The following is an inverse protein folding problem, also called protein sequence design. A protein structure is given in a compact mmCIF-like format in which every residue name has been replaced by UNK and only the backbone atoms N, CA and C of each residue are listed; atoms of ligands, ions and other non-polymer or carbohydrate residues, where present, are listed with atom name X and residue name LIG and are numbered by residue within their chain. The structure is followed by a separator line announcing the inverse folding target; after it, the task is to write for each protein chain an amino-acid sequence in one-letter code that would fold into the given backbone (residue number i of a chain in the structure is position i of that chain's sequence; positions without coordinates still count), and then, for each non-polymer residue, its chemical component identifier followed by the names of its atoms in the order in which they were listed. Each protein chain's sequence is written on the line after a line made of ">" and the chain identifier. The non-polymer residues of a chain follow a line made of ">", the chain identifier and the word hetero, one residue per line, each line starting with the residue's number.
data_IF_699201229684
#
_entry.id   IF_699201229684
#
_cell.length_a   1.000
_cell.length_b   1.000
_cell.length_c   1.000
_cell.angle_alpha   90.00
_cell.angle_beta   90.00
_cell.angle_gamma   90.00
#
_symmetry.space_group_name_H-M   'P 1'
#
loop_
_entity.id
_entity.type
_entity.pdbx_description
1 polymer ?
#
# COMPACT_ATOMS: atom_id res chain seq x y z
N UNK A 1 56.08 4.22 -75.10
CA UNK A 1 55.19 2.94 -74.96
C UNK A 1 55.12 2.58 -73.94
N UNK A 2 54.54 2.39 -72.88
CA UNK A 2 54.37 1.43 -71.44
C UNK A 2 55.34 0.49 -71.32
N UNK A 3 55.39 0.50 -70.28
CA UNK A 3 55.51 -0.83 -68.88
C UNK A 3 54.95 -0.11 -67.82
N UNK A 4 54.09 -0.85 -66.74
CA UNK A 4 53.42 -0.51 -65.69
C UNK A 4 53.89 -0.49 -64.44
N UNK A 5 53.94 0.33 -63.68
CA UNK A 5 54.55 -0.09 -62.00
C UNK A 5 53.35 -1.33 -61.44
N UNK A 6 53.89 -1.86 -60.42
CA UNK A 6 53.44 -3.08 -59.80
C UNK A 6 52.67 -2.28 -58.45
N UNK A 7 51.48 -2.41 -58.05
CA UNK A 7 51.22 -2.11 -56.62
C UNK A 7 51.09 -3.05 -55.30
N UNK A 8 51.80 -3.12 -54.97
CA UNK A 8 51.67 -4.28 -53.67
C UNK A 8 50.48 -4.14 -52.72
N UNK A 9 49.48 -4.57 -53.22
CA UNK A 9 48.10 -4.58 -51.70
C UNK A 9 48.62 -5.40 -50.53
N UNK A 10 48.86 -4.53 -49.26
CA UNK A 10 48.67 -4.62 -48.13
C UNK A 10 47.55 -5.10 -47.57
N UNK A 11 47.62 -6.55 -47.13
CA UNK A 11 46.77 -7.18 -46.36
C UNK A 11 46.44 -6.61 -44.71
N UNK A 12 45.73 -5.68 -44.49
CA UNK A 12 45.69 -5.14 -42.96
C UNK A 12 44.74 -6.03 -42.11
N UNK A 13 45.37 -7.00 -41.66
CA UNK A 13 43.98 -7.73 -40.57
C UNK A 13 44.05 -7.24 -39.49
N UNK A 14 41.95 -6.80 -39.76
CA UNK A 14 41.76 -6.22 -38.58
C UNK A 14 41.22 -7.73 -37.94
N UNK A 15 41.90 -7.17 -36.78
CA UNK A 15 41.74 -8.04 -35.08
C UNK A 15 40.20 -7.49 -34.63
N UNK A 16 38.89 -8.85 -35.02
CA UNK A 16 37.73 -8.44 -33.91
C UNK A 16 38.04 -8.92 -32.74
N UNK A 17 38.40 -7.81 -31.66
CA UNK A 17 38.52 -8.65 -30.23
C UNK A 17 36.78 -8.66 -30.24
N UNK A 18 36.53 -10.24 -30.06
CA UNK A 18 35.48 -10.67 -29.14
C UNK A 18 35.41 -10.07 -27.81
N UNK A 19 34.38 -9.50 -27.31
CA UNK A 19 33.78 -8.72 -26.53
C UNK A 19 33.08 -10.05 -26.06
N UNK A 20 33.77 -11.39 -24.82
CA UNK A 20 32.71 -12.26 -24.31
C UNK A 20 31.94 -11.66 -23.25
N UNK A 21 30.87 -10.94 -23.71
CA UNK A 21 29.79 -10.98 -22.59
C UNK A 21 29.57 -11.54 -21.56
N UNK A 22 30.32 -11.39 -20.33
CA UNK A 22 30.18 -12.17 -19.29
C UNK A 22 28.55 -12.64 -19.09
N UNK A 23 28.03 -13.89 -19.45
CA UNK A 23 26.74 -14.15 -19.25
C UNK A 23 26.28 -13.88 -17.37
N UNK A 24 25.31 -13.04 -17.77
CA UNK A 24 24.99 -12.64 -15.92
C UNK A 24 24.83 -14.27 -15.11
N UNK A 25 24.71 -14.41 -14.23
CA UNK A 25 24.69 -15.54 -13.34
C UNK A 25 23.31 -16.09 -13.30
N UNK A 26 23.00 -16.95 -13.87
CA UNK A 26 21.22 -17.31 -14.38
C UNK A 26 20.80 -17.38 -13.13
N UNK A 27 19.87 -16.16 -12.45
CA UNK A 27 19.43 -16.61 -10.98
C UNK A 27 18.63 -17.75 -10.97
N UNK A 28 18.83 -18.78 -9.94
CA UNK A 28 17.83 -19.71 -9.55
C UNK A 28 16.30 -19.25 -9.52
N UNK A 29 15.50 -19.98 -9.64
CA UNK A 29 14.34 -19.93 -9.46
C UNK A 29 13.41 -20.04 -7.81
N UNK A 30 12.68 -19.74 -7.78
CA UNK A 30 12.03 -19.79 -6.24
C UNK A 30 12.27 -21.03 -5.75
N UNK A 31 13.55 -21.39 -4.83
CA UNK A 31 13.26 -22.57 -4.09
C UNK A 31 11.53 -23.00 -3.91
N UNK A 32 10.24 -22.40 -3.54
CA UNK A 32 8.89 -22.65 -3.68
C UNK A 32 8.20 -21.45 -2.97
N UNK A 33 6.60 -21.53 -3.51
CA UNK A 33 5.68 -20.61 -3.62
C UNK A 33 5.72 -19.56 -2.12
N UNK A 34 6.23 -20.15 -1.13
CA UNK A 34 6.28 -19.82 0.58
C UNK A 34 7.63 -19.05 0.81
N UNK A 35 8.64 -18.63 -0.51
CA UNK A 35 10.00 -17.93 -0.69
C UNK A 35 9.38 -16.47 -0.95
N UNK A 36 9.62 -15.68 -0.11
CA UNK A 36 9.71 -14.37 -0.87
C UNK A 36 10.78 -13.59 -1.33
N UNK A 37 10.83 -12.83 -2.34
CA UNK A 37 12.13 -12.31 -3.25
C UNK A 37 12.70 -10.73 -2.36
N UNK A 38 13.04 -11.04 -2.03
CA UNK A 38 14.50 -9.93 -1.25
C UNK A 38 13.96 -8.33 -2.16
N UNK A 39 14.24 -8.72 -3.38
CA UNK A 39 14.48 -7.15 -4.56
C UNK A 39 13.06 -6.54 -4.82
N UNK A 40 11.98 -7.68 -4.64
CA UNK A 40 10.43 -6.87 -4.86
C UNK A 40 10.01 -6.41 -3.77
N UNK A 41 10.64 -5.95 -2.45
CA UNK A 41 10.65 -5.34 -1.25
C UNK A 41 9.82 -3.94 -1.72
N UNK A 42 8.55 -3.56 -1.51
CA UNK A 42 7.67 -2.69 -1.39
C UNK A 42 7.69 -1.86 -0.27
N UNK A 43 6.65 -2.74 0.74
CA UNK A 43 6.59 -1.96 2.05
C UNK A 43 7.14 -2.96 2.76
N UNK A 44 7.41 -2.31 4.34
CA UNK A 44 8.01 -3.09 5.31
C UNK A 44 6.93 -2.65 6.35
N UNK A 45 6.72 -3.33 7.33
CA UNK A 45 5.63 -2.48 8.32
C UNK A 45 6.30 -3.06 9.63
N UNK A 46 7.05 -2.80 10.62
CA UNK A 46 7.11 -3.52 12.57
C UNK A 46 6.44 -3.31 12.81
N UNK A 47 6.06 -4.77 13.20
CA UNK A 47 4.38 -4.68 14.17
C UNK A 47 5.07 -4.85 15.35
N UNK A 48 6.56 -5.71 16.18
CA UNK A 48 6.98 -5.40 17.26
C UNK A 48 8.29 -5.38 17.09
N UNK A 49 9.25 -5.62 17.78
CA UNK A 49 10.86 -5.52 17.84
C UNK A 49 11.41 -6.83 16.97
N UNK A 50 10.09 -7.88 16.98
CA UNK A 50 10.92 -9.24 16.67
C UNK A 50 9.53 -9.59 15.64
N UNK A 51 8.96 -8.84 15.06
CA UNK A 51 8.02 -9.35 13.80
C UNK A 51 7.59 -8.06 12.69
N UNK A 52 7.61 -8.21 11.86
CA UNK A 52 7.82 -7.49 10.34
C UNK A 52 6.38 -8.13 9.29
N UNK A 53 5.81 -6.95 9.02
CA UNK A 53 5.16 -7.44 7.84
C UNK A 53 5.43 -6.68 6.49
N UNK A 54 5.44 -7.58 5.44
CA UNK A 54 6.21 -7.02 4.20
C UNK A 54 5.54 -7.37 2.98
N UNK A 55 5.23 -6.39 2.12
CA UNK A 55 4.70 -6.25 0.65
C UNK A 55 5.52 -6.65 -0.20
N UNK A 56 5.94 -7.27 -1.14
CA UNK A 56 5.98 -7.59 -2.56
C UNK A 56 5.15 -6.42 -3.38
N UNK A 57 6.13 -5.80 -4.36
CA UNK A 57 5.40 -5.49 -5.98
C UNK A 57 4.36 -6.10 -6.48
N UNK A 58 4.10 -7.41 -6.17
CA UNK A 58 3.78 -8.28 -6.91
C UNK A 58 2.44 -8.53 -6.21
N UNK A 59 2.52 -7.79 -4.58
CA UNK A 59 0.85 -8.11 -4.37
C UNK A 59 0.99 -8.82 -2.99
N UNK A 60 2.04 -10.36 -3.63
CA UNK A 60 2.23 -11.49 -1.98
C UNK A 60 2.65 -10.63 -0.53
N UNK A 61 1.73 -10.57 0.34
CA UNK A 61 2.41 -10.22 1.58
C UNK A 61 2.86 -11.63 2.46
N UNK A 62 3.94 -11.12 3.41
CA UNK A 62 4.50 -12.25 4.37
C UNK A 62 4.51 -11.49 5.93
N UNK A 63 4.69 -12.24 6.81
CA UNK A 63 5.28 -12.40 8.05
C UNK A 63 6.94 -12.65 8.05
N UNK A 64 7.58 -11.88 8.51
CA UNK A 64 8.78 -12.30 8.79
C UNK A 64 9.22 -12.01 10.53
N UNK A 65 9.33 -13.33 11.16
CA UNK A 65 10.04 -13.27 12.45
C UNK A 65 11.49 -13.07 12.62
N UNK A 66 11.99 -12.48 13.84
CA UNK A 66 13.36 -12.16 13.70
C UNK A 66 13.75 -13.15 14.95
N UNK A 67 15.15 -13.07 14.95
CA UNK A 67 15.83 -13.92 16.00
C UNK A 67 16.18 -13.35 17.01
N UNK A 68 16.45 -12.12 17.36
CA UNK A 68 16.29 -11.44 18.07
C UNK A 68 15.72 -10.13 18.11
N UNK A 69 15.99 -9.16 19.44
CA UNK A 69 14.71 -8.24 18.89
C UNK A 69 15.53 -6.87 18.65
N UNK A 70 14.96 -6.65 17.40
CA UNK A 70 15.50 -5.63 16.86
C UNK A 70 14.55 -4.45 16.43
N UNK A 71 14.03 -3.36 17.23
CA UNK A 71 13.26 -2.20 17.52
C UNK A 71 13.96 -1.28 16.56
N UNK A 72 12.81 -0.42 16.03
CA UNK A 72 13.13 0.57 14.48
C UNK A 72 14.13 0.14 13.40
N UNK A 73 13.58 -0.79 13.23
CA UNK A 73 14.37 -1.48 11.57
C UNK A 73 13.43 -0.84 10.38
N UNK A 74 11.66 -0.68 10.73
CA UNK A 74 10.94 -0.36 9.62
C UNK A 74 11.22 1.61 9.81
N UNK A 75 11.66 2.05 10.69
CA UNK A 75 11.52 3.69 10.63
C UNK A 75 12.80 3.86 9.99
N UNK A 76 13.72 3.10 9.19
CA UNK A 76 14.94 3.53 8.51
C UNK A 76 14.26 3.44 6.99
N UNK A 77 15.21 4.22 6.42
CA UNK A 77 14.55 4.01 5.23
C UNK A 77 15.22 3.47 4.13
N UNK A 78 16.61 2.76 4.63
CA UNK A 78 17.41 2.01 4.21
C UNK A 78 17.58 1.19 4.33
N UNK A 79 16.09 -0.20 5.27
CA UNK A 79 15.93 -1.07 5.91
C UNK A 79 15.68 -2.35 4.12
N UNK A 80 16.44 -3.10 3.87
CA UNK A 80 16.53 -4.07 3.15
C UNK A 80 16.52 -5.67 3.42
N UNK A 81 16.26 -6.76 2.34
CA UNK A 81 15.72 -8.07 2.47
C UNK A 81 17.14 -8.41 2.30
N UNK A 82 18.12 -9.02 2.52
CA UNK A 82 19.27 -9.81 2.51
C UNK A 82 19.49 -11.42 2.14
N UNK A 83 19.50 -12.47 1.46
CA UNK A 83 19.68 -13.24 1.47
C UNK A 83 20.20 -14.37 0.27
N UNK A 84 20.62 -15.51 -0.07
CA UNK A 84 21.37 -16.09 -0.63
C UNK A 84 20.04 -15.93 -1.92
N UNK A 85 20.75 -15.44 -3.58
CA UNK A 85 19.87 -15.49 -4.17
C UNK A 85 18.90 -14.12 -4.37
N UNK A 86 18.66 -13.51 -3.26
CA UNK A 86 17.63 -12.74 -2.93
C UNK A 86 16.65 -13.58 -2.62
N UNK A 87 16.47 -14.68 -2.23
CA UNK A 87 15.63 -15.56 -1.52
C UNK A 87 15.34 -15.84 0.00
N UNK A 88 14.18 -14.91 0.33
CA UNK A 88 13.87 -15.22 1.83
C UNK A 88 13.12 -16.35 1.89
N UNK A 89 13.61 -17.45 2.64
CA UNK A 89 12.60 -19.06 2.87
C UNK A 89 13.19 -19.64 4.20
N UNK A 90 11.96 -19.98 4.88
CA UNK A 90 12.17 -21.57 6.31
C UNK A 90 13.60 -21.84 5.33
N UNK A 91 14.31 -22.55 6.65
CA UNK A 91 15.57 -23.16 6.68
C UNK A 91 16.63 -22.59 5.90
N UNK A 92 16.53 -21.11 5.47
CA UNK A 92 17.59 -20.45 4.28
C UNK A 92 18.05 -19.12 5.46
N UNK A 93 19.24 -19.18 5.20
CA UNK A 93 19.49 -17.56 6.53
C UNK A 93 19.39 -16.61 5.64
N UNK A 94 18.66 -15.75 6.10
CA UNK A 94 18.60 -14.75 5.42
C UNK A 94 18.34 -13.20 7.02
N UNK A 95 18.57 -12.36 6.40
CA UNK A 95 18.39 -10.81 7.39
C UNK A 95 17.85 -9.70 6.74
N UNK A 96 17.28 -8.88 7.82
CA UNK A 96 17.25 -7.37 7.62
C UNK A 96 18.15 -6.81 8.22
N UNK A 97 18.62 -5.88 7.05
CA UNK A 97 19.80 -4.88 7.38
C UNK A 97 19.26 -3.41 7.11
N UNK A 98 20.12 -2.78 8.13
CA UNK A 98 20.07 -1.42 7.59
C UNK A 98 21.75 -1.18 8.11
N UNK A 99 21.79 -0.20 7.68
CA UNK A 99 23.58 0.99 8.27
C UNK A 99 23.87 0.56 9.93
N UNK A 100 22.96 0.94 10.01
CA UNK A 100 23.15 0.22 11.69
C UNK A 100 22.90 -0.69 12.41
N UNK A 101 22.13 -1.78 12.18
CA UNK A 101 21.86 -3.15 12.11
C UNK A 101 21.91 -4.04 11.45
N UNK A 102 21.53 -5.49 11.57
CA UNK A 102 21.43 -6.58 10.82
C UNK A 102 21.02 -7.83 11.54
N UNK A 103 19.70 -7.78 11.74
CA UNK A 103 18.53 -9.21 11.76
C UNK A 103 18.47 -10.55 11.30
N UNK A 104 18.62 -11.04 12.22
CA UNK A 104 18.37 -12.94 11.46
C UNK A 104 17.58 -12.99 11.25
N UNK A 105 16.55 -13.37 10.05
CA UNK A 105 15.20 -14.03 9.81
C UNK A 105 15.23 -15.48 10.92
N UNK A 106 14.15 -15.76 11.09
CA UNK A 106 14.17 -17.13 11.78
C UNK A 106 12.88 -17.75 11.64
N UNK A 107 11.83 -17.23 10.48
CA UNK A 107 10.80 -17.45 10.21
C UNK A 107 10.14 -16.66 9.09
N UNK A 108 9.55 -17.28 7.74
CA UNK A 108 8.95 -16.73 6.98
C UNK A 108 6.95 -17.11 6.68
N UNK A 109 6.34 -16.40 7.19
CA UNK A 109 5.13 -16.84 6.53
C UNK A 109 4.43 -16.02 5.61
N UNK A 110 3.24 -16.62 5.07
CA UNK A 110 2.41 -16.06 4.15
C UNK A 110 1.12 -15.10 5.05
N UNK A 111 1.04 -14.03 4.52
CA UNK A 111 -0.16 -13.12 5.47
C UNK A 111 -1.48 -13.58 4.47
N UNK A 112 -2.84 -12.99 5.03
CA UNK A 112 -3.80 -12.37 4.12
C UNK A 112 -3.54 -10.62 4.08
N UNK A 113 -4.21 -10.41 2.89
CA UNK A 113 -4.44 -8.65 3.01
C UNK A 113 -4.67 -8.32 4.64
N UNK A 114 -6.19 -9.09 4.97
CA UNK A 114 -6.73 -8.44 6.18
C UNK A 114 -5.19 -9.12 7.43
N UNK A 115 -5.01 -9.82 7.39
CA UNK A 115 -3.39 -9.91 8.75
C UNK A 115 -2.49 -8.61 8.30
N UNK A 116 -2.07 -8.37 7.17
CA UNK A 116 -1.51 -7.35 6.83
C UNK A 116 -1.67 -5.93 7.21
N UNK A 117 -3.24 -5.64 6.48
CA UNK A 117 -3.68 -4.14 6.99
C UNK A 117 -3.71 -4.18 8.55
N UNK A 118 -4.03 -5.32 9.42
CA UNK A 118 -4.11 -4.65 10.80
C UNK A 118 -2.76 -4.75 11.44
N UNK A 119 -1.22 -5.48 11.11
CA UNK A 119 -0.06 -5.00 11.37
C UNK A 119 0.49 -3.66 10.91
N UNK A 120 0.22 -3.36 9.79
CA UNK A 120 0.48 -1.95 9.27
C UNK A 120 -0.20 -0.91 10.12
N UNK A 121 -1.08 -0.96 10.44
CA UNK A 121 -2.39 -0.45 11.53
C UNK A 121 -1.48 0.02 13.04
N UNK A 122 -1.42 -0.96 13.22
CA UNK A 122 -0.89 -1.35 14.89
C UNK A 122 0.83 -0.06 14.91
N UNK A 123 1.21 -0.15 14.09
CA UNK A 123 2.80 0.92 14.05
C UNK A 123 2.29 2.50 13.98
N UNK A 124 0.98 2.33 13.80
CA UNK A 124 0.57 3.96 13.50
C UNK A 124 -0.21 4.09 14.64
N UNK A 125 -0.39 3.12 15.57
CA UNK A 125 -1.04 3.09 17.06
C UNK A 125 -0.13 3.35 18.15
N UNK A 126 1.27 2.89 18.15
CA UNK A 126 2.31 2.72 18.81
C UNK A 126 3.22 3.87 18.56
N UNK A 127 3.25 4.86 17.07
CA UNK A 127 4.30 5.24 16.94
C UNK A 127 3.82 6.78 17.18
N UNK A 128 2.24 6.99 17.60
CA UNK A 128 2.15 8.30 18.05
C UNK A 128 2.47 8.89 19.36
N UNK A 129 3.59 9.77 19.89
CA UNK A 129 3.94 10.09 21.09
C UNK A 129 2.81 11.19 21.17
N UNK A 130 1.61 10.71 22.40
CA UNK A 130 0.57 11.70 22.82
C UNK A 130 0.85 12.96 22.96
N UNK A 131 1.41 13.69 22.16
CA UNK A 131 1.43 15.06 23.00
C UNK A 131 0.60 16.06 23.38
N UNK A 132 0.98 16.06 24.19
CA UNK A 132 -0.18 17.53 25.03
C UNK A 132 -0.89 18.37 23.73
N UNK A 133 -2.02 18.05 24.01
CA UNK A 133 -3.05 18.17 23.22
C UNK A 133 -2.64 20.32 21.93
N UNK A 134 -2.08 19.38 21.09
CA UNK A 134 -1.88 20.56 20.19
C UNK A 134 -3.02 20.31 19.02
N UNK A 135 -3.90 21.23 18.95
CA UNK A 135 -5.08 21.34 17.44
C UNK A 135 -3.68 21.38 16.64
N UNK A 136 -3.56 20.82 15.97
CA UNK A 136 -3.25 20.32 14.02
C UNK A 136 -3.80 21.54 13.58
N UNK A 137 -3.48 22.64 12.81
CA UNK A 137 -4.54 22.99 11.58
C UNK A 137 -4.57 22.18 10.33
N UNK A 138 -5.02 21.22 10.06
CA UNK A 138 -4.57 20.59 8.71
C UNK A 138 -4.18 21.20 7.26
N UNK A 139 -3.04 21.35 7.13
CA UNK A 139 -2.91 21.69 5.92
C UNK A 139 -3.60 20.50 4.99
N UNK A 140 -4.70 21.10 4.04
CA UNK A 140 -5.45 20.27 3.13
C UNK A 140 -4.45 19.73 2.42
N UNK A 141 -4.41 18.04 2.16
CA UNK A 141 -3.31 17.53 1.75
C UNK A 141 -4.31 16.60 0.07
N UNK A 142 -4.01 17.40 -0.60
CA UNK A 142 -4.44 17.12 -1.87
C UNK A 142 -4.53 15.82 -2.46
N UNK A 143 -3.53 15.16 -2.14
CA UNK A 143 -2.69 13.98 -2.43
C UNK A 143 -3.09 12.47 -1.65
N UNK A 144 -3.73 11.67 -1.86
CA UNK A 144 -3.50 10.72 -1.18
C UNK A 144 -2.32 10.29 -0.17
N UNK A 145 -3.04 10.04 0.82
CA UNK A 145 -1.92 10.00 2.07
C UNK A 145 -1.55 8.61 3.03
N UNK A 146 -2.42 7.84 2.53
CA UNK A 146 -2.44 6.30 3.08
C UNK A 146 -1.42 5.49 1.94
N UNK A 147 -0.94 4.37 2.07
CA UNK A 147 -0.44 2.95 1.81
C UNK A 147 -1.76 2.38 0.81
N UNK A 148 -1.66 2.17 -0.54
CA UNK A 148 -2.76 1.23 -1.13
C UNK A 148 -2.95 0.09 -1.12
N UNK A 149 -2.04 -0.92 -0.18
CA UNK A 149 -2.23 -2.08 0.35
C UNK A 149 -3.38 -2.38 1.50
N UNK A 150 -3.81 -1.44 1.79
CA UNK A 150 -4.36 -1.21 3.70
C UNK A 150 -5.26 0.19 3.42
N UNK A 151 -5.12 0.84 2.53
CA UNK A 151 -6.21 2.15 2.33
C UNK A 151 -6.61 2.42 0.70
N UNK A 152 -7.72 3.22 0.35
CA UNK A 152 -8.09 3.33 -0.39
C UNK A 152 -8.82 5.09 -0.03
N UNK A 153 -8.75 6.02 -1.48
CA UNK A 153 -9.20 7.32 -1.78
C UNK A 153 -10.78 7.31 -1.90
N UNK A 154 -11.60 7.93 -0.88
CA UNK A 154 -12.64 8.16 -1.37
C UNK A 154 -13.42 8.97 -2.21
N UNK A 155 -12.67 9.92 -2.61
CA UNK A 155 -13.16 10.88 -3.74
C UNK A 155 -12.69 9.80 -5.02
N UNK A 156 -12.07 8.42 -4.90
CA UNK A 156 -11.79 8.00 -6.44
C UNK A 156 -13.14 6.71 -5.85
N UNK A 157 -13.39 6.65 -5.38
CA UNK A 157 -14.71 5.59 -5.39
C UNK A 157 -15.87 5.80 -6.35
N UNK A 158 -15.57 4.34 -7.06
CA UNK A 158 -16.45 4.48 -8.12
C UNK A 158 -17.98 3.37 -8.27
N UNK A 159 -17.70 2.26 -7.15
CA UNK A 159 -18.83 1.59 -7.12
C UNK A 159 -18.44 1.22 -5.82
N UNK A 160 -19.97 0.87 -5.10
CA UNK A 160 -20.07 -0.65 -3.76
C UNK A 160 -20.35 -1.35 -4.02
N UNK A 161 -20.53 -2.28 -3.13
CA UNK A 161 -21.32 -3.24 -2.98
C UNK A 161 -21.39 -3.76 -1.83
N UNK A 162 -22.37 -4.39 -0.99
CA UNK A 162 -22.15 -5.11 0.09
C UNK A 162 -22.37 -6.69 -0.20
N UNK A 163 -21.90 -7.55 0.37
CA UNK A 163 -21.82 -8.67 0.48
C UNK A 163 -21.62 -9.49 2.27
N UNK A 164 -21.80 -10.88 2.35
CA UNK A 164 -21.54 -11.19 3.90
C UNK A 164 -20.39 -11.17 4.82
N UNK A 165 -19.69 -10.41 4.09
CA UNK A 165 -18.50 -10.01 4.63
C UNK A 165 -18.78 -8.36 5.22
N UNK A 166 -18.90 -7.98 4.42
CA UNK A 166 -19.20 -6.12 4.54
C UNK A 166 -19.10 -5.79 3.06
N UNK A 167 -19.19 -4.19 3.02
CA UNK A 167 -18.86 -3.71 1.57
C UNK A 167 -17.68 -4.39 0.72
N UNK A 168 -17.99 -4.09 -0.32
CA UNK A 168 -17.01 -3.76 -1.25
C UNK A 168 -16.77 -2.82 -2.34
N UNK A 169 -15.58 -2.20 -2.19
CA UNK A 169 -15.24 -0.97 -3.15
C UNK A 169 -14.57 -0.95 -3.99
N UNK A 170 -15.22 -0.49 -5.15
CA UNK A 170 -14.56 -0.75 -6.16
C UNK A 170 -13.66 1.41 -6.50
N UNK A 171 -12.67 1.38 -6.67
CA UNK A 171 -11.93 2.82 -6.96
C UNK A 171 -11.38 2.94 -8.40
N UNK A 172 -11.22 4.12 -8.87
CA UNK A 172 -10.85 4.31 -10.16
C UNK A 172 -9.32 3.44 -10.61
N UNK A 173 -9.17 3.34 -11.65
CA UNK A 173 -8.01 3.03 -12.48
C UNK A 173 -6.58 4.06 -11.61
N UNK A 174 -7.42 5.22 -11.44
CA UNK A 174 -6.30 6.29 -10.89
C UNK A 174 -5.65 6.28 -9.75
N UNK A 175 -6.60 5.67 -9.13
CA UNK A 175 -6.10 5.33 -7.04
C UNK A 175 -4.41 4.80 -7.25
N UNK A 176 -3.76 5.37 -6.35
CA UNK A 176 -2.22 5.10 -6.52
C UNK A 176 -2.47 3.47 -6.09
N UNK A 177 -1.52 2.54 -6.65
CA UNK A 177 -1.46 1.41 -6.68
C UNK A 177 -1.96 0.32 -7.29
N UNK A 178 -2.19 -0.98 -6.89
CA UNK A 178 -2.41 -1.94 -7.97
C UNK A 178 -3.72 -2.42 -7.64
N UNK A 179 -4.37 -1.86 -6.56
CA UNK A 179 -5.99 -2.74 -6.29
C UNK A 179 -6.66 -1.70 -6.73
N UNK A 180 -7.60 -2.53 -6.99
CA UNK A 180 -8.96 -1.96 -7.36
C UNK A 180 -10.21 -2.46 -6.67
N UNK A 181 -10.22 -3.06 -6.18
CA UNK A 181 -11.36 -3.55 -4.99
C UNK A 181 -10.68 -3.62 -3.88
N UNK A 182 -11.99 -3.15 -2.55
CA UNK A 182 -11.87 -3.35 -1.34
C UNK A 182 -12.41 -3.71 -0.71
N UNK A 183 -12.08 -4.56 0.12
CA UNK A 183 -13.21 -5.08 1.64
C UNK A 183 -12.64 -4.09 2.53
N UNK A 184 -13.99 -3.60 3.17
CA UNK A 184 -14.25 -2.58 3.95
C UNK A 184 -15.44 -3.54 5.25
N UNK A 185 -14.79 -4.46 6.19
CA UNK A 185 -15.40 -4.51 7.50
C UNK A 185 -16.18 -3.37 8.29
N UNK A 186 -17.15 -3.51 8.45
CA UNK A 186 -17.81 -2.59 9.74
C UNK A 186 -17.74 -3.20 11.24
N UNK A 187 -17.77 -2.54 12.02
CA UNK A 187 -17.76 -3.44 13.67
C UNK A 187 -19.31 -3.80 13.78
N UNK A 188 -20.35 -2.63 13.66
CA UNK A 188 -21.82 -3.49 13.22
C UNK A 188 -22.06 -3.71 12.19
N UNK A 189 -23.63 -4.13 12.26
CA UNK A 189 -24.33 -4.51 10.59
C UNK A 189 -24.87 -3.26 10.51
N UNK A 190 -24.96 -2.37 9.53
CA UNK A 190 -25.12 -1.45 8.75
C UNK A 190 -26.67 -1.33 8.15
N UNK A 191 -27.36 -2.10 8.83
CA UNK A 191 -28.92 -2.24 7.92
C UNK A 191 -29.34 -1.31 7.20
N UNK A 192 -29.07 -0.23 7.15
CA UNK A 192 -29.35 1.27 6.18
C UNK A 192 -28.81 0.62 4.43
N UNK A 193 -27.43 0.16 4.75
CA UNK A 193 -26.90 -0.46 3.06
C UNK A 193 -28.10 -1.47 2.63
N UNK A 194 -28.77 -2.10 3.06
CA UNK A 194 -29.58 -2.92 2.16
C UNK A 194 -30.37 -2.09 1.08
N UNK A 195 -30.73 -2.12 0.19
CA UNK A 195 -30.98 -1.03 -1.04
C UNK A 195 -29.87 -0.23 -1.74
N UNK A 196 -28.75 -0.70 -1.66
CA UNK A 196 -27.60 0.38 -2.63
C UNK A 196 -27.84 1.92 -2.04
N UNK A 197 -27.80 2.40 -0.50
CA UNK A 197 -28.18 3.98 -1.16
C UNK A 197 -26.70 4.51 -1.66
N UNK A 198 -26.91 5.99 -1.44
CA UNK A 198 -26.19 6.73 -1.25
C UNK A 198 -25.17 6.74 -0.22
N UNK A 199 -23.85 6.53 0.02
CA UNK A 199 -23.12 6.58 0.85
C UNK A 199 -21.76 7.38 1.10
N UNK A 200 -21.30 7.83 1.79
CA UNK A 200 -20.03 8.50 2.01
C UNK A 200 -18.99 8.16 3.22
N UNK A 201 -17.85 7.70 2.48
CA UNK A 201 -17.04 7.18 3.52
C UNK A 201 -16.59 8.71 4.27
N UNK A 202 -16.06 8.72 5.58
CA UNK A 202 -15.72 9.78 6.53
C UNK A 202 -14.24 8.92 7.01
N UNK A 203 -12.95 10.11 6.96
CA UNK A 203 -12.25 9.40 7.39
C UNK A 203 -12.02 10.00 8.52
N UNK A 204 -11.54 8.83 10.59
CA UNK A 204 -11.41 9.11 11.30
C UNK A 204 -10.71 10.60 11.32
N UNK A 205 -9.07 10.29 10.55
CA UNK A 205 -7.92 10.96 11.27
C UNK A 205 -8.11 12.21 10.24
N UNK A 206 -9.11 12.80 9.56
CA UNK A 206 -8.82 13.74 8.41
C UNK A 206 -8.14 13.91 7.72
N UNK A 207 -7.97 12.42 7.16
CA UNK A 207 -6.60 11.98 6.10
C UNK A 207 -7.91 11.84 4.79
N UNK A 208 -7.65 12.02 3.19
CA UNK A 208 -7.94 11.78 1.97
C UNK A 208 -7.38 10.43 1.43
N UNK A 209 -7.93 9.30 3.09
CA UNK A 209 -7.88 7.69 2.80
C UNK A 209 -8.82 7.11 3.95
N UNK A 210 -9.52 5.65 3.70
CA UNK A 210 -9.94 5.46 4.51
C UNK A 210 -9.25 4.08 4.73
N UNK A 211 -8.59 3.78 5.73
CA UNK A 211 -7.37 2.62 6.02
C UNK A 211 -8.16 1.65 7.30
N UNK A 212 -9.26 2.12 7.61
CA UNK A 212 -9.79 1.44 9.02
C UNK A 212 -9.38 1.90 10.00
N UNK A 213 -8.82 2.78 10.23
CA UNK A 213 -8.02 3.79 11.53
C UNK A 213 -9.12 3.88 12.55
N UNK A 214 -8.97 4.43 13.58
CA UNK A 214 -10.21 4.61 14.74
C UNK A 214 -11.06 5.93 13.92
N UNK A 215 -12.05 5.85 14.18
CA UNK A 215 -13.41 7.06 14.01
C UNK A 215 -12.97 6.77 12.01
N UNK A 216 -12.78 5.88 11.53
CA UNK A 216 -13.12 5.88 9.77
C UNK A 216 -14.35 5.14 10.12
N UNK A 217 -15.42 5.97 9.17
CA UNK A 217 -16.68 5.49 9.15
C UNK A 217 -17.30 5.72 7.70
N UNK A 218 -18.75 4.39 7.72
CA UNK A 218 -19.39 4.77 6.27
C UNK A 218 -20.95 5.73 6.83
N UNK A 219 -20.88 6.95 6.09
CA UNK A 219 -22.45 7.81 6.76
C UNK A 219 -23.41 7.18 4.97
N UNK A 220 -24.55 6.76 5.56
CA UNK A 220 -25.35 6.76 4.85
C UNK A 220 -26.46 7.48 4.59
N UNK A 221 -26.87 7.81 3.10
CA UNK A 221 -27.30 9.58 2.93
C UNK A 221 -28.83 9.34 2.38
N UNK A 222 -29.36 10.06 2.91
CA UNK A 222 -30.86 10.34 2.15
C UNK A 222 -30.46 10.06 0.37
N UNK A 223 -31.42 9.82 -0.37
CA UNK A 223 -31.30 10.01 -2.08
C UNK A 223 -31.39 11.76 -2.53
N UNK A 224 -32.17 12.22 -2.03
CA UNK A 224 -31.86 13.68 -2.08
C UNK A 224 -30.96 14.25 -2.18
N UNK A 225 -29.64 13.84 -1.27
CA UNK A 225 -28.32 14.29 -0.48
C UNK A 225 -27.57 14.67 -2.37
N UNK A 226 -26.98 13.36 -2.92
CA UNK A 226 -26.55 13.56 -3.88
C UNK A 226 -26.75 15.00 -4.97
N UNK A 227 -28.49 15.53 -5.49
CA UNK A 227 -28.38 16.61 -6.16
C UNK A 227 -27.43 18.17 -5.77
N UNK A 228 -27.63 18.32 -4.24
CA UNK A 228 -26.65 19.36 -3.41
C UNK A 228 -25.22 18.72 -3.54
N UNK A 229 -24.46 17.90 -3.50
CA UNK A 229 -23.39 17.43 -3.53
C UNK A 229 -22.81 17.95 -4.56
N UNK A 230 -22.90 18.00 -6.07
CA UNK A 230 -22.46 17.95 -7.08
C UNK A 230 -22.36 19.37 -7.75
N UNK A 231 -22.87 20.24 -6.47
CA UNK A 231 -22.41 21.54 -6.92
C UNK A 231 -21.68 22.28 -5.90
N UNK A 232 -20.91 21.51 -5.13
CA UNK A 232 -20.50 22.41 -3.97
C UNK A 232 -18.91 22.10 -3.99
N UNK A 233 -18.16 22.17 -5.03
CA UNK A 233 -16.67 22.81 -5.09
C UNK A 233 -16.08 23.96 -4.27
N UNK A 234 -16.50 24.09 -2.79
CA UNK A 234 -16.11 25.33 -1.82
C UNK A 234 -16.58 25.67 -1.03
N UNK A 235 -15.80 25.66 0.22
CA UNK A 235 -16.20 27.05 1.16
C UNK A 235 -17.02 25.97 2.36
N UNK A 236 -16.51 25.63 3.34
CA UNK A 236 -17.09 25.26 4.61
C UNK A 236 -16.30 26.81 5.51
N UNK A 237 -17.32 27.98 5.26
CA UNK A 237 -17.08 29.28 6.54
C UNK A 237 -18.08 29.52 6.96
N UNK A 238 -18.39 29.96 8.42
CA UNK A 238 -19.56 29.70 8.85
C UNK A 238 -20.86 29.18 9.10
N UNK A 239 -21.28 28.91 9.75
CA UNK A 239 -22.52 28.29 10.07
C UNK A 239 -23.23 29.55 11.28
N UNK A 240 -23.99 30.19 10.21
CA UNK A 240 -24.72 31.24 10.52
C UNK A 240 -25.79 31.77 9.15
N UNK A 241 -27.02 31.35 8.83
CA UNK A 241 -28.02 31.69 8.40
C UNK A 241 -27.85 32.10 6.98
N UNK A 242 -28.42 31.47 5.78
CA UNK A 242 -29.44 31.57 4.84
C UNK A 242 -29.75 30.41 3.93
N UNK A 243 -31.04 30.71 3.61
CA UNK A 243 -31.87 29.69 2.83
C UNK A 243 -31.16 28.39 2.62
N UNK A 244 -32.35 27.54 2.65
CA UNK A 244 -32.47 26.48 1.43
C UNK A 244 -31.57 25.55 0.12
N UNK A 245 -30.61 25.02 0.94
CA UNK A 245 -30.17 23.56 0.46
C UNK A 245 -30.51 22.60 1.36
N UNK A 246 -31.20 21.31 0.49
CA UNK A 246 -31.18 20.61 1.10
C UNK A 246 -30.20 19.52 1.65
N UNK A 247 -29.50 19.71 2.69
CA UNK A 247 -28.68 19.18 3.46
C UNK A 247 -28.85 17.48 2.97
N UNK A 248 -27.72 16.76 2.58
CA UNK A 248 -28.32 15.66 3.03
C UNK A 248 -28.33 15.33 4.36
N UNK A 249 -29.16 14.34 4.78
CA UNK A 249 -29.67 13.79 5.81
C UNK A 249 -28.99 12.66 5.59
N UNK A 250 -27.98 12.55 6.67
CA UNK A 250 -27.45 11.16 6.89
C UNK A 250 -28.60 10.73 7.85
N UNK A 251 -28.61 8.88 7.55
CA UNK A 251 -29.81 8.49 8.42
C UNK A 251 -29.17 7.28 9.23
N UNK A 252 -28.15 6.98 8.98
CA UNK A 252 -27.08 6.07 9.70
C UNK A 252 -25.96 6.55 9.56
N UNK A 253 -24.57 6.07 10.37
CA UNK A 253 -23.17 6.62 10.49
C UNK A 253 -23.26 4.92 11.12
N UNK A 254 -21.85 3.84 10.28
CA UNK A 254 -21.40 3.05 11.12
C UNK A 254 -19.69 3.20 10.99
N UNK A 255 -19.22 2.22 11.95
CA UNK A 255 -17.59 2.32 11.88
C UNK A 255 -17.48 1.32 11.49
N UNK A 256 -16.27 1.83 10.77
CA UNK A 256 -15.04 0.52 9.59
C UNK A 256 -14.36 -0.03 11.33
N UNK A 257 -13.90 -1.14 10.69
CA UNK A 257 -13.45 -2.09 11.47
C UNK A 257 -12.07 -2.24 10.77
N UNK A 258 -12.15 -2.73 9.85
CA UNK A 258 -11.12 -3.16 8.82
C UNK A 258 -11.05 -2.45 7.04
N UNK A 259 -10.08 -2.01 6.27
CA UNK A 259 -9.89 -1.94 4.97
C UNK A 259 -8.85 -2.75 4.54
N UNK A 260 -8.72 -3.75 3.48
CA UNK A 260 -7.71 -4.46 2.89
C UNK A 260 -8.29 -4.56 1.25
N UNK A 261 -7.08 -4.95 0.32
CA UNK A 261 -7.60 -5.18 -0.99
C UNK A 261 -8.39 -6.54 -0.63
N UNK A 262 -9.37 -6.30 -2.11
CA UNK A 262 -10.43 -7.99 -2.64
C UNK A 262 -10.01 -8.38 -3.85
N UNK A 263 -8.97 -9.40 -3.86
CA UNK A 263 -8.22 -9.50 -5.57
C UNK A 263 -10.04 -10.52 -5.67
#
# INVERSE_FOLDING_TARGET
>A
MRVLTAVLLGSTFFSCALSTAAAEPVRPAAPNAECLDARQLAELHQVDARTLAVAEHGGRLFRLTLTQDCPQLAAQADASLLAAHGWVCNGAQAYVSTAQQRCAISQVATLSAREYASAARQRDHNGIPTLEGISVRESRRRNFAGSSSYCFNPSMLRSWSEDGQGLVVEVSPRHPGTHRHYRVELMDSCRELSGAPPIRFVSGMGLNAICGNPGDKVDVLDEMALAGAAAGSGQQGDLSATRGGLAARMRQSCTVAAVYPRD
#
